data_IF_796195580446
#
_entry.id   IF_796195580446
#
_cell.length_a   1.000
_cell.length_b   1.000
_cell.length_c   1.000
_cell.angle_alpha   90.00
_cell.angle_beta   90.00
_cell.angle_gamma   90.00
#
_symmetry.space_group_name_H-M   'P 1'
#
loop_
_entity.id
_entity.type
_entity.pdbx_description
1 polymer ?
#
# COMPACT_ATOMS: atom_id res chain seq x y z
N UNK A 1 1.67 -19.83 -13.70
CA UNK A 1 -0.26 -19.28 -13.11
C UNK A 1 0.20 -17.70 -13.53
N UNK A 2 -0.45 -16.96 -14.49
CA UNK A 2 -0.38 -15.90 -14.49
C UNK A 2 -1.04 -15.31 -13.03
N UNK A 3 -0.66 -13.72 -12.48
CA UNK A 3 -1.23 -13.54 -11.30
C UNK A 3 -2.70 -13.36 -11.33
N UNK A 4 -3.63 -13.39 -10.58
CA UNK A 4 -4.85 -13.03 -10.92
C UNK A 4 -5.18 -11.45 -10.69
N UNK A 5 -5.75 -10.77 -11.42
CA UNK A 5 -5.73 -9.34 -11.75
C UNK A 5 -6.32 -8.37 -11.32
N UNK A 6 -7.23 -9.06 -10.16
CA UNK A 6 -7.80 -8.47 -9.07
C UNK A 6 -7.50 -8.38 -7.84
N UNK A 7 -6.93 -7.07 -7.63
CA UNK A 7 -6.38 -6.95 -6.23
C UNK A 7 -6.93 -6.86 -4.87
N UNK A 8 -6.55 -7.25 -4.18
CA UNK A 8 -7.05 -7.79 -2.63
C UNK A 8 -7.39 -5.71 -2.18
N UNK A 9 -6.49 -5.33 -1.95
CA UNK A 9 -6.96 -3.92 -1.58
C UNK A 9 -7.48 -2.81 -2.70
N UNK A 10 -7.83 -3.10 -3.63
CA UNK A 10 -9.08 -2.43 -4.62
C UNK A 10 -10.30 -2.87 -4.57
N UNK A 11 -10.56 -3.53 -3.46
CA UNK A 11 -12.06 -4.00 -2.70
C UNK A 11 -12.76 -3.19 -1.97
N UNK A 12 -13.28 -2.88 -2.13
CA UNK A 12 -14.49 -1.90 -1.15
C UNK A 12 -15.32 -3.55 -0.59
N UNK A 13 -16.15 -2.48 0.66
CA UNK A 13 -16.76 -3.40 1.47
C UNK A 13 -17.88 -4.62 0.60
N UNK A 14 -18.61 -3.45 -0.56
CA UNK A 14 -19.46 -4.35 -1.02
C UNK A 14 -18.70 -5.38 -2.10
N UNK A 15 -17.68 -5.09 -2.72
CA UNK A 15 -16.78 -6.27 -3.82
C UNK A 15 -15.99 -6.98 -2.58
N UNK A 16 -16.55 -7.33 -1.72
CA UNK A 16 -15.51 -8.23 -0.57
C UNK A 16 -17.15 -9.41 -0.27
N UNK A 17 -17.99 -8.75 -0.20
CA UNK A 17 -19.34 -8.67 0.32
C UNK A 17 -19.93 -9.93 -1.06
N UNK A 18 -19.74 -9.46 -2.49
CA UNK A 18 -19.40 -10.26 -3.39
C UNK A 18 -18.73 -11.19 -4.55
N UNK A 19 -17.24 -11.07 -3.34
CA UNK A 19 -16.47 -12.05 -3.75
C UNK A 19 -16.99 -13.16 -2.46
N UNK A 20 -17.23 -12.94 -1.30
CA UNK A 20 -18.02 -13.97 -0.87
C UNK A 20 -18.59 -15.35 -1.09
N UNK A 21 -19.93 -14.27 -1.74
CA UNK A 21 -20.95 -15.26 -2.64
C UNK A 21 -20.44 -15.71 -3.88
N UNK A 22 -19.54 -15.47 -4.78
CA UNK A 22 -18.82 -15.81 -5.94
C UNK A 22 -17.97 -17.44 -5.32
N UNK A 23 -17.52 -17.08 -4.34
CA UNK A 23 -17.00 -18.09 -3.54
C UNK A 23 -17.74 -18.95 -2.70
N UNK A 24 -18.74 -19.24 -2.83
CA UNK A 24 -20.23 -19.70 -2.24
C UNK A 24 -20.12 -19.89 -0.38
N UNK A 25 -19.40 -18.76 0.19
CA UNK A 25 -18.95 -18.76 1.34
C UNK A 25 -20.01 -17.59 2.43
N UNK A 26 -20.18 -18.07 3.77
CA UNK A 26 -21.20 -16.90 4.21
C UNK A 26 -20.76 -15.49 3.93
N UNK A 27 -21.38 -14.94 4.13
CA UNK A 27 -21.51 -12.92 3.99
C UNK A 27 -20.55 -11.91 5.22
N UNK A 28 -20.75 -13.00 6.44
CA UNK A 28 -19.84 -12.21 7.58
C UNK A 28 -18.48 -12.58 7.00
N UNK A 29 -17.47 -13.47 6.41
CA UNK A 29 -16.39 -13.66 5.88
C UNK A 29 -15.96 -12.64 5.05
N UNK A 30 -17.09 -11.54 4.41
CA UNK A 30 -16.43 -10.23 3.84
C UNK A 30 -15.48 -9.33 4.80
N UNK A 31 -16.17 -9.40 6.10
CA UNK A 31 -15.77 -8.72 7.82
C UNK A 31 -14.54 -9.29 8.22
N UNK A 32 -14.67 -10.83 8.38
CA UNK A 32 -13.27 -11.37 8.15
C UNK A 32 -11.89 -10.88 7.88
N UNK A 33 -12.00 -10.80 6.62
CA UNK A 33 -11.35 -10.04 5.31
C UNK A 33 -10.50 -8.91 5.57
N UNK A 34 -11.60 -8.52 5.86
CA UNK A 34 -11.40 -6.69 5.79
C UNK A 34 -10.80 -6.43 7.02
N UNK A 35 -10.92 -7.09 8.20
CA UNK A 35 -10.57 -7.24 9.84
C UNK A 35 -8.65 -7.35 9.46
N UNK A 36 -8.97 -8.63 8.80
CA UNK A 36 -7.19 -9.07 8.50
C UNK A 36 -6.73 -8.04 7.35
N UNK A 37 -7.32 -7.36 6.33
CA UNK A 37 -6.34 -6.76 6.16
C UNK A 37 -6.39 -5.34 6.27
N UNK A 38 -7.26 -4.61 7.05
CA UNK A 38 -7.31 -3.54 7.73
C UNK A 38 -7.08 -3.08 9.16
N UNK A 39 -7.23 -4.10 9.88
CA UNK A 39 -6.50 -3.60 11.27
C UNK A 39 -5.67 -4.79 11.81
N UNK A 40 -5.44 -6.16 10.73
CA UNK A 40 -4.08 -6.69 11.43
C UNK A 40 -3.01 -7.20 10.56
N UNK A 41 -3.63 -6.28 9.32
CA UNK A 41 -2.20 -5.69 8.49
C UNK A 41 -1.88 -6.98 7.94
N UNK A 42 -2.10 -8.00 7.98
CA UNK A 42 -1.73 -9.24 7.33
C UNK A 42 -0.98 -9.34 6.27
N UNK A 43 0.37 -9.73 5.92
CA UNK A 43 0.69 -9.71 4.55
C UNK A 43 0.67 -10.89 3.82
N UNK A 44 0.07 -11.75 3.96
CA UNK A 44 -0.02 -12.64 3.21
C UNK A 44 -1.52 -13.49 3.68
N UNK A 45 -2.06 -14.12 2.64
CA UNK A 45 -3.23 -14.86 2.94
C UNK A 45 -3.46 -15.91 4.28
N UNK A 46 -1.66 -17.16 4.44
CA UNK A 46 -1.70 -17.55 5.24
C UNK A 46 -2.04 -16.87 6.62
N UNK A 47 -1.50 -15.76 6.92
CA UNK A 47 -1.62 -14.59 8.44
C UNK A 47 -2.87 -14.93 8.72
N UNK A 48 -4.11 -15.22 7.89
CA UNK A 48 -5.51 -15.11 8.13
C UNK A 48 -5.82 -16.04 8.94
N UNK A 49 -5.28 -16.31 9.69
CA UNK A 49 -5.87 -17.72 10.49
C UNK A 49 -7.61 -17.94 11.47
N UNK A 50 -7.96 -16.77 11.34
CA UNK A 50 -9.65 -16.95 11.33
C UNK A 50 -10.13 -17.45 10.36
N UNK A 51 -9.94 -17.63 9.05
CA UNK A 51 -10.26 -17.97 7.77
C UNK A 51 -9.61 -19.53 7.77
N UNK A 52 -11.26 -20.11 7.05
CA UNK A 52 -10.88 -21.86 7.13
C UNK A 52 -9.78 -21.49 6.27
N UNK A 53 -8.65 -22.93 6.05
CA UNK A 53 -7.33 -23.06 5.14
C UNK A 53 -8.01 -22.68 3.55
N UNK A 54 -9.30 -23.77 3.30
CA UNK A 54 -9.58 -24.19 2.05
C UNK A 54 -10.30 -22.59 1.19
N UNK A 55 -11.11 -21.58 1.98
CA UNK A 55 -11.07 -20.19 1.39
C UNK A 55 -9.58 -19.95 1.13
N UNK A 56 -8.61 -19.64 2.24
CA UNK A 56 -7.38 -18.73 2.35
C UNK A 56 -7.20 -19.34 0.52
N UNK A 57 -6.56 -20.93 0.20
CA UNK A 57 -6.57 -20.94 -0.99
C UNK A 57 -7.56 -20.65 -2.03
N UNK A 58 -8.32 -20.94 -2.12
CA UNK A 58 -9.40 -19.75 -3.00
C UNK A 58 -9.28 -18.23 -3.14
N UNK A 59 -8.54 -17.60 -1.75
CA UNK A 59 -8.27 -16.35 -2.12
C UNK A 59 -7.04 -15.76 -2.89
N UNK A 60 -6.13 -17.07 -2.72
CA UNK A 60 -4.75 -16.96 -3.40
C UNK A 60 -5.19 -17.08 -4.84
N UNK A 61 -5.95 -17.85 -5.39
CA UNK A 61 -6.36 -18.02 -6.83
C UNK A 61 -6.90 -16.61 -7.34
N UNK A 62 -7.93 -16.42 -6.27
CA UNK A 62 -8.76 -14.93 -7.01
C UNK A 62 -8.44 -14.18 -6.97
N UNK A 63 -7.13 -13.48 -6.44
CA UNK A 63 -6.67 -12.45 -5.25
C UNK A 63 -5.10 -12.07 -5.62
N UNK A 64 -4.33 -10.82 -6.29
CA UNK A 64 -3.46 -10.42 -6.09
C UNK A 64 -3.60 -9.72 -4.83
N UNK A 65 -2.06 -10.45 -3.76
CA UNK A 65 -1.89 -9.75 -3.26
C UNK A 65 -1.02 -8.28 -3.60
N UNK A 66 -0.86 -7.00 -2.86
CA UNK A 66 0.31 -6.22 -3.71
C UNK A 66 1.37 -6.56 -3.75
N UNK A 67 2.28 -6.41 -4.67
CA UNK A 67 3.52 -6.80 -5.26
C UNK A 67 4.27 -5.48 -4.68
N UNK A 68 4.65 -5.18 -3.42
CA UNK A 68 5.43 -3.77 -2.67
C UNK A 68 6.25 -4.40 -1.62
N UNK A 69 7.17 -4.41 -1.78
CA UNK A 69 8.24 -4.76 -1.14
C UNK A 69 9.35 -3.24 -0.24
N UNK A 70 9.52 -3.61 0.47
CA UNK A 70 10.65 -2.30 1.28
C UNK A 70 11.73 -2.80 1.22
N UNK A 71 12.67 -2.54 0.13
CA UNK A 71 14.19 -3.04 -0.35
C UNK A 71 14.67 -1.92 0.03
N UNK A 72 15.14 -1.04 0.91
CA UNK A 72 15.83 -0.56 2.32
C UNK A 72 15.35 0.71 2.44
N UNK A 73 16.17 0.70 4.06
CA UNK A 73 15.66 1.84 5.05
C UNK A 73 16.52 2.63 5.50
N UNK A 74 16.25 3.95 5.29
CA UNK A 74 17.31 5.07 5.78
C UNK A 74 16.88 5.29 7.46
N UNK A 75 17.05 5.25 8.38
CA UNK A 75 16.69 5.88 9.82
C UNK A 75 17.55 7.29 10.00
N UNK A 76 16.48 8.15 10.40
CA UNK A 76 17.22 9.11 10.76
C UNK A 76 17.55 8.94 12.48
N UNK A 77 19.13 9.39 12.49
CA UNK A 77 19.75 9.13 13.68
C UNK A 77 19.44 9.84 14.96
N UNK A 78 18.84 10.88 14.79
CA UNK A 78 18.40 12.23 15.71
C UNK A 78 16.82 12.09 15.69
N UNK A 79 16.35 11.39 15.26
CA UNK A 79 14.43 11.96 14.48
C UNK A 79 13.72 10.88 14.47
N UNK A 80 12.65 11.03 14.54
CA UNK A 80 12.06 9.65 14.42
C UNK A 80 11.26 9.91 13.13
N UNK A 81 11.86 9.90 11.84
CA UNK A 81 11.78 9.82 10.25
C UNK A 81 12.98 8.88 10.18
N UNK A 82 12.05 7.49 9.44
CA UNK A 82 12.32 6.79 8.24
C UNK A 82 12.24 7.21 7.15
N UNK A 83 13.25 6.74 6.00
CA UNK A 83 12.88 6.52 4.56
C UNK A 83 12.77 5.59 4.19
N UNK A 84 12.11 5.20 3.25
CA UNK A 84 12.09 3.87 2.96
C UNK A 84 11.60 3.65 1.47
N UNK A 85 12.80 2.78 0.64
CA UNK A 85 13.00 2.59 -0.84
C UNK A 85 11.81 1.43 -0.85
N UNK A 86 10.52 1.44 -1.82
CA UNK A 86 9.64 0.66 -1.97
C UNK A 86 10.21 -0.02 -3.46
N UNK A 87 10.19 -1.15 -3.50
CA UNK A 87 10.35 -1.86 -4.76
C UNK A 87 8.66 -2.21 -5.69
N UNK A 88 8.20 -1.94 -6.71
CA UNK A 88 7.24 -2.41 -7.62
C UNK A 88 7.37 -3.55 -8.23
N UNK A 89 6.01 -4.03 -8.42
CA UNK A 89 6.24 -5.18 -9.59
C UNK A 89 6.97 -5.59 -10.73
N UNK A 90 6.82 -4.28 -11.20
CA UNK A 90 7.76 -4.16 -12.58
C UNK A 90 9.60 -3.85 -12.00
N UNK A 91 9.61 -4.20 -11.21
CA UNK A 91 11.29 -3.35 -10.46
C UNK A 91 11.21 -1.87 -10.18
N UNK A 92 10.31 -1.43 -11.07
CA UNK A 92 10.80 0.32 -10.62
C UNK A 92 10.53 0.20 -8.99
N UNK A 93 11.30 1.48 -8.89
CA UNK A 93 11.67 1.83 -7.28
C UNK A 93 10.87 3.43 -6.96
N UNK A 94 10.36 3.61 -5.75
CA UNK A 94 9.87 4.33 -5.65
C UNK A 94 9.97 5.34 -4.16
N UNK A 95 10.78 5.85 -3.75
CA UNK A 95 10.14 6.30 -2.14
C UNK A 95 9.11 6.87 -1.30
N UNK A 96 9.11 6.55 -0.20
CA UNK A 96 8.58 6.91 1.09
C UNK A 96 9.21 6.95 2.27
N UNK A 97 8.31 7.98 2.96
CA UNK A 97 8.90 8.62 4.35
C UNK A 97 7.54 8.35 5.11
N UNK A 98 8.54 7.91 6.39
CA UNK A 98 7.14 8.08 7.13
C UNK A 98 8.04 8.90 8.54
N UNK A 99 7.19 9.83 8.69
CA UNK A 99 7.87 11.18 9.34
C UNK A 99 6.87 10.93 10.89
N UNK A 100 7.46 10.51 11.86
CA UNK A 100 7.04 10.64 13.15
C UNK A 100 6.77 11.60 13.73
N UNK A 101 6.14 11.94 14.89
CA UNK A 101 5.71 13.56 16.15
C UNK A 101 5.31 12.84 17.57
N UNK A 102 6.39 13.44 18.35
CA UNK A 102 6.29 12.79 19.84
C UNK A 102 4.60 12.86 20.31
N UNK A 103 4.06 13.91 19.81
CA UNK A 103 2.70 14.47 20.15
C UNK A 103 1.38 14.77 19.20
N UNK A 104 2.00 14.49 18.09
CA UNK A 104 0.86 14.44 17.12
C UNK A 104 1.31 12.78 16.06
N UNK A 105 -0.29 12.57 15.48
CA UNK A 105 -0.22 11.71 15.02
C UNK A 105 1.01 11.64 13.83
N UNK A 106 1.72 10.76 13.12
CA UNK A 106 2.65 10.18 12.21
C UNK A 106 2.17 10.70 10.61
N UNK A 107 3.17 11.28 10.09
CA UNK A 107 2.82 11.68 8.10
C UNK A 107 3.55 10.58 7.52
N UNK A 108 2.80 10.20 6.72
CA UNK A 108 2.87 9.23 5.53
C UNK A 108 3.39 10.21 4.29
N UNK A 109 4.43 10.20 3.91
CA UNK A 109 4.63 11.14 2.76
C UNK A 109 4.75 10.00 1.89
N UNK A 110 4.03 9.99 0.58
CA UNK A 110 3.91 8.77 -0.63
C UNK A 110 3.81 9.41 -1.93
N UNK A 111 4.66 8.45 -2.77
CA UNK A 111 5.34 9.01 -4.09
C UNK A 111 3.62 9.03 -4.81
N UNK A 112 3.45 9.24 -5.85
CA UNK A 112 2.35 9.13 -7.41
C UNK A 112 3.16 8.65 -8.57
N UNK A 113 3.99 8.62 -8.84
CA UNK A 113 4.70 8.74 -10.27
C UNK A 113 5.96 7.87 -10.15
N UNK A 114 6.14 7.05 -10.59
CA UNK A 114 7.81 6.56 -11.14
C UNK A 114 8.68 7.37 -11.84
N UNK A 115 9.22 8.40 -10.78
CA UNK A 115 10.07 9.82 -11.66
C UNK A 115 8.91 11.23 -12.17
N UNK A 116 9.12 12.22 -12.60
CA UNK A 116 8.65 13.30 -12.16
C UNK A 116 8.94 14.06 -13.79
N UNK A 117 7.59 14.47 -14.54
CA UNK A 117 7.79 14.62 -15.80
C UNK A 117 7.44 16.46 -15.89
N UNK A 118 7.37 17.20 -14.70
CA UNK A 118 7.70 18.55 -14.49
C UNK A 118 8.99 18.75 -14.75
N UNK A 119 10.36 18.32 -14.30
CA UNK A 119 11.28 18.64 -14.83
C UNK A 119 12.68 19.79 -13.59
N UNK A 120 11.29 19.78 -12.48
CA UNK A 120 11.97 21.50 -11.53
C UNK A 120 13.40 20.85 -11.19
N UNK A 121 14.14 22.21 -11.19
CA UNK A 121 15.59 22.00 -11.51
C UNK A 121 16.23 21.92 -10.04
N UNK A 122 15.58 22.28 -9.37
CA UNK A 122 16.02 21.56 -7.66
C UNK A 122 15.63 20.40 -7.10
N UNK A 123 15.15 19.71 -7.48
CA UNK A 123 14.13 18.54 -7.24
C UNK A 123 14.72 17.29 -8.14
N UNK A 124 15.62 16.03 -7.31
CA UNK A 124 16.26 14.68 -7.56
C UNK A 124 15.25 14.23 -8.76
N UNK A 125 13.99 13.97 -8.21
CA UNK A 125 12.68 13.46 -9.07
C UNK A 125 12.94 14.03 -10.36
N UNK A 126 12.51 15.16 -10.74
CA UNK A 126 12.33 15.95 -11.28
C UNK A 126 13.84 15.37 -12.66
N UNK A 127 15.15 15.20 -12.18
CA UNK A 127 16.57 14.71 -12.86
C UNK A 127 15.96 13.58 -13.31
N UNK A 128 15.46 12.61 -12.79
CA UNK A 128 15.59 11.10 -13.01
C UNK A 128 14.41 11.08 -14.23
N UNK A 129 13.58 12.14 -14.77
CA UNK A 129 12.55 11.94 -15.85
C UNK A 129 10.98 11.24 -15.16
N UNK A 130 10.57 10.95 -16.47
CA UNK A 130 9.38 10.36 -15.96
C UNK A 130 9.54 8.92 -17.00
N UNK A 131 8.83 8.08 -15.70
CA UNK A 131 8.61 7.02 -16.63
C UNK A 131 6.95 6.70 -16.28
N UNK A 132 6.50 6.80 -15.87
CA UNK A 132 4.92 6.32 -15.59
C UNK A 132 4.28 7.19 -14.29
N UNK A 133 3.01 6.45 -14.54
CA UNK A 133 2.09 7.06 -13.03
C UNK A 133 2.30 5.49 -12.48
N UNK A 134 2.12 6.00 -11.11
CA UNK A 134 1.15 4.68 -10.03
C UNK A 134 -0.09 4.39 -10.84
N UNK A 135 -0.10 3.11 -10.36
CA UNK A 135 -2.06 2.73 -10.25
C UNK A 135 -2.20 2.63 -9.31
N UNK A 136 -3.47 2.90 -8.78
CA UNK A 136 -4.55 2.88 -7.51
C UNK A 136 -3.87 2.21 -6.50
N UNK A 137 -3.60 1.00 -7.27
CA UNK A 137 -2.94 -0.33 -5.83
C UNK A 137 -2.07 -0.22 -5.60
N UNK A 138 -0.39 0.57 -6.49
CA UNK A 138 0.58 0.81 -6.18
C UNK A 138 0.12 2.20 -5.17
N UNK A 139 -1.11 3.27 -5.54
CA UNK A 139 -1.12 4.14 -4.45
C UNK A 139 -1.47 3.89 -3.16
N UNK A 140 -2.22 3.04 -3.75
CA UNK A 140 -2.70 2.65 -1.83
C UNK A 140 -2.04 1.91 -1.16
N UNK A 141 -1.39 0.91 -1.85
CA UNK A 141 -0.65 -0.89 -1.28
C UNK A 141 0.79 0.06 -0.67
N UNK A 142 1.12 1.11 -0.93
CA UNK A 142 1.93 2.33 -0.71
C UNK A 142 1.48 2.88 1.47
N UNK A 143 0.20 3.12 1.11
CA UNK A 143 -0.10 3.76 2.59
C UNK A 143 -0.33 2.85 3.39
N UNK A 144 -0.69 1.27 2.62
CA UNK A 144 -1.52 0.33 3.56
C UNK A 144 0.33 -0.19 3.76
N UNK A 145 1.10 -0.40 3.15
CA UNK A 145 2.44 -1.11 3.43
C UNK A 145 3.22 -0.31 5.08
N UNK A 146 2.51 0.84 4.56
CA UNK A 146 3.56 2.32 5.72
C UNK A 146 2.96 1.90 7.37
N UNK A 147 1.33 1.49 6.90
CA UNK A 147 0.65 1.59 7.83
C UNK A 147 0.77 0.73 8.85
N UNK A 148 1.14 -0.61 8.25
CA UNK A 148 1.33 -1.82 8.43
C UNK A 148 2.57 -1.85 9.45
N UNK A 149 3.92 -1.19 9.01
CA UNK A 149 4.73 -1.15 9.32
C UNK A 149 4.52 -0.32 10.56
N UNK A 150 4.13 0.76 10.67
CA UNK A 150 4.01 1.94 11.92
C UNK A 150 3.17 0.87 12.91
N UNK A 151 1.99 -0.27 12.68
CA UNK A 151 1.25 -0.96 13.53
C UNK A 151 2.12 -1.99 13.87
N UNK A 152 2.53 -3.00 13.11
CA UNK A 152 3.46 -3.73 13.36
C UNK A 152 4.89 -3.52 14.45
N UNK A 153 5.82 -2.99 14.04
CA UNK A 153 6.77 -2.35 14.53
C UNK A 153 7.31 -1.26 15.04
N UNK A 154 6.50 -0.34 15.42
CA UNK A 154 6.28 0.79 16.17
C UNK A 154 5.00 0.70 16.93
N UNK A 155 4.07 0.16 17.00
CA UNK A 155 2.75 0.22 17.86
C UNK A 155 1.99 1.10 17.55
N UNK A 156 2.01 2.00 16.53
CA UNK A 156 1.25 2.70 16.64
C UNK A 156 -0.75 2.58 16.74
N UNK A 157 -1.15 3.40 17.40
CA UNK A 157 -2.53 2.88 17.52
C UNK A 157 -3.24 4.10 17.26
N UNK A 158 -3.19 4.88 16.34
CA UNK A 158 -3.90 5.73 15.50
C UNK A 158 -3.37 6.13 14.41
N UNK A 159 -4.74 6.50 13.41
CA UNK A 159 -4.52 6.99 12.23
C UNK A 159 -3.46 7.88 11.59
N UNK A 160 -2.19 7.88 10.50
CA UNK A 160 -1.30 8.49 10.43
C UNK A 160 -2.22 9.48 9.61
N UNK A 161 -1.82 10.82 9.48
CA UNK A 161 -1.54 11.97 7.90
C UNK A 161 -0.82 10.94 7.09
N UNK A 162 -1.70 11.41 5.38
CA UNK A 162 -0.94 11.14 4.30
C UNK A 162 -0.72 12.21 3.63
N UNK A 163 0.28 12.21 2.81
CA UNK A 163 0.75 13.40 2.05
C UNK A 163 1.66 13.28 0.91
N UNK A 164 0.90 13.16 -0.23
CA UNK A 164 1.14 12.88 -1.67
C UNK A 164 2.64 13.99 -2.18
N UNK A 165 3.55 14.13 -1.34
CA UNK A 165 5.09 14.95 -1.42
C UNK A 165 6.42 13.93 -2.16
N UNK A 166 6.03 12.59 -2.57
CA UNK A 166 7.17 12.03 -2.74
C UNK A 166 7.59 12.29 -3.63
N UNK A 167 7.72 10.66 -4.60
CA UNK A 167 8.24 11.55 -6.32
C UNK A 167 7.20 11.13 -6.94
N UNK A 168 6.73 12.35 -7.87
CA UNK A 168 5.67 12.90 -8.85
C UNK A 168 5.00 13.95 -8.33
N UNK A 169 4.28 14.27 -9.71
CA UNK A 169 3.26 15.01 -9.02
C UNK A 169 1.73 14.84 -8.94
N UNK A 170 1.09 14.61 -7.99
CA UNK A 170 0.04 13.88 -7.62
C UNK A 170 -1.10 14.30 -8.60
N UNK A 171 -1.09 15.40 -9.01
CA UNK A 171 -2.44 16.01 -9.83
C UNK A 171 -2.31 15.89 -11.33
N UNK A 172 -0.83 15.34 -11.61
CA UNK A 172 -0.67 14.64 -13.23
C UNK A 172 -0.77 13.00 -13.25
N UNK A 173 -1.06 12.46 -12.37
CA UNK A 173 -1.69 11.09 -11.62
C UNK A 173 -3.11 11.22 -11.25
N UNK A 174 -3.74 12.34 -11.33
CA UNK A 174 -5.48 12.64 -10.42
C UNK A 174 -6.53 11.51 -10.92
N UNK A 175 -6.53 10.51 -12.00
CA UNK A 175 -7.21 9.45 -12.37
C UNK A 175 -6.91 8.24 -11.31
N UNK A 176 -5.96 8.00 -10.92
CA UNK A 176 -5.58 6.79 -9.98
C UNK A 176 -5.78 7.58 -8.80
N UNK A 177 -5.19 8.77 -8.30
CA UNK A 177 -5.36 9.11 -6.88
C UNK A 177 -7.10 9.36 -6.82
N UNK A 178 -8.17 9.44 -7.18
CA UNK A 178 -9.26 9.62 -7.30
C UNK A 178 -10.04 8.83 -7.39
N UNK A 179 -9.57 7.22 -7.97
CA UNK A 179 -10.53 6.45 -7.59
C UNK A 179 -10.95 5.68 -7.31
#
# INVERSE_FOLDING_TARGET
MTPPDRSLLALDRPAMEALTAELGVPKYRAGQIAKNVYQRFCRTFDEMTDLPAALRAQLVEKLAWPDLKIDGMQHEPMGPTDKLLLTLADGSKVEAVVMGNKNRPPTLCVSSQVGCPLGCKFCATGLMGFKRNLTYDELFGQIWLLFAYLRREQGLKTAPNIVFMGMGEPLLNRKNLFA
#
